data_IF_088105557374
#
_entry.id   IF_088105557374
#
_cell.length_a   1.000
_cell.length_b   1.000
_cell.length_c   1.000
_cell.angle_alpha   90.00
_cell.angle_beta   90.00
_cell.angle_gamma   90.00
#
_symmetry.space_group_name_H-M   'P 1'
#
loop_
_entity.id
_entity.type
_entity.pdbx_description
1 polymer ?
#
# COMPACT_ATOMS: atom_id res chain seq x y z
N UNK A 1 -1.85 2.49 3.07
CA UNK A 1 -0.85 1.70 3.82
C UNK A 1 -1.82 1.61 4.97
N UNK A 2 -2.25 1.39 5.53
CA UNK A 2 -2.46 1.54 6.63
C UNK A 2 -1.42 1.46 8.03
N UNK A 3 -0.79 1.95 8.68
CA UNK A 3 -0.14 1.66 10.26
C UNK A 3 -0.45 1.65 11.46
N UNK A 4 -0.85 0.49 11.93
CA UNK A 4 -1.18 0.61 13.44
C UNK A 4 -0.43 0.31 14.30
N UNK A 5 -0.32 0.71 15.64
CA UNK A 5 0.73 0.19 16.52
C UNK A 5 1.41 -1.22 16.94
N UNK A 6 0.02 -2.04 16.70
CA UNK A 6 0.19 -3.86 16.83
C UNK A 6 0.59 -4.48 15.56
N UNK A 7 0.99 -3.83 14.33
CA UNK A 7 1.16 -4.32 12.67
C UNK A 7 2.61 -4.42 13.08
N UNK A 8 3.60 -3.74 14.01
CA UNK A 8 5.22 -3.95 14.07
C UNK A 8 5.72 -5.29 14.06
N UNK A 9 4.47 -6.41 14.56
CA UNK A 9 4.92 -7.86 14.33
C UNK A 9 4.93 -9.15 13.22
N UNK A 10 4.17 -8.02 12.18
CA UNK A 10 2.93 -9.17 11.32
C UNK A 10 3.67 -8.48 9.97
N UNK A 11 4.75 -7.90 9.69
CA UNK A 11 5.18 -7.07 8.35
C UNK A 11 5.39 -8.00 7.22
N UNK A 12 6.51 -9.29 7.89
CA UNK A 12 6.11 -10.43 6.62
C UNK A 12 5.12 -10.86 5.95
N UNK A 13 3.73 -10.87 7.14
CA UNK A 13 2.32 -11.68 7.09
C UNK A 13 1.90 -10.90 5.51
N UNK A 14 1.86 -9.31 5.62
CA UNK A 14 1.22 -8.69 4.95
C UNK A 14 1.80 -8.42 3.86
N UNK A 15 3.58 -7.88 3.64
CA UNK A 15 4.11 -8.32 1.99
C UNK A 15 3.51 -9.74 1.48
N UNK A 16 3.41 -10.67 2.07
CA UNK A 16 3.27 -12.30 1.05
C UNK A 16 1.65 -11.86 1.14
N UNK A 17 0.82 -11.34 1.93
CA UNK A 17 -0.66 -11.61 1.12
C UNK A 17 -1.10 -10.46 0.39
N UNK A 18 -0.36 -9.61 0.22
CA UNK A 18 -0.43 -8.21 -0.76
C UNK A 18 -0.05 -8.67 -2.29
N UNK A 19 1.33 -9.35 -2.47
CA UNK A 19 2.30 -9.88 -3.40
C UNK A 19 1.02 -10.81 -3.69
N UNK A 20 0.49 -12.27 -3.20
CA UNK A 20 -0.18 -13.31 -3.55
C UNK A 20 -1.85 -13.26 -3.83
N UNK A 21 -2.49 -11.56 -3.47
CA UNK A 21 -3.25 -11.59 -3.45
C UNK A 21 -4.36 -11.96 -5.05
N UNK A 22 -4.94 -12.69 -5.21
CA UNK A 22 -5.27 -13.43 -6.45
C UNK A 22 -6.26 -12.12 -6.80
N UNK A 23 -6.58 -11.14 -7.51
CA UNK A 23 -7.09 -9.89 -7.64
C UNK A 23 -7.68 -10.22 -9.37
N UNK A 24 -6.50 -10.62 -9.83
CA UNK A 24 -6.48 -10.29 -11.40
C UNK A 24 -7.18 -11.17 -12.41
N UNK A 25 -7.60 -11.21 -13.57
CA UNK A 25 -8.13 -12.39 -14.61
C UNK A 25 -7.00 -13.07 -14.94
N UNK A 26 -7.47 -14.21 -15.12
CA UNK A 26 -6.44 -15.32 -16.31
C UNK A 26 -6.79 -15.24 -17.17
N UNK A 27 -5.94 -15.71 -18.38
CA UNK A 27 -6.04 -15.46 -19.88
C UNK A 27 -7.47 -15.77 -20.51
N UNK A 28 -7.98 -16.84 -19.67
CA UNK A 28 -9.26 -17.03 -20.19
C UNK A 28 -10.39 -16.31 -19.80
N UNK A 29 -10.54 -15.33 -19.00
CA UNK A 29 -11.40 -14.17 -18.42
C UNK A 29 -11.42 -14.37 -16.75
N UNK A 30 -10.97 -15.43 -16.46
CA UNK A 30 -11.71 -16.29 -14.60
C UNK A 30 -11.08 -15.00 -13.98
N UNK A 31 -12.23 -14.44 -13.18
CA UNK A 31 -11.60 -13.43 -12.43
C UNK A 31 -11.32 -13.54 -11.26
N UNK A 32 -10.27 -13.70 -10.39
CA UNK A 32 -9.75 -13.65 -8.65
C UNK A 32 -8.73 -15.16 -8.81
N UNK A 33 -8.15 -15.12 -10.22
CA UNK A 33 -7.24 -16.11 -10.60
C UNK A 33 -5.91 -16.02 -10.33
N UNK A 34 -5.45 -14.51 -10.44
CA UNK A 34 -4.20 -14.08 -10.62
C UNK A 34 -3.99 -13.31 -9.49
N UNK A 35 -2.46 -13.61 -9.49
CA UNK A 35 -1.73 -12.23 -8.51
C UNK A 35 -0.98 -11.18 -9.14
N UNK A 36 -0.79 -10.00 -8.33
CA UNK A 36 0.23 -8.95 -8.95
C UNK A 36 1.83 -9.63 -9.18
N UNK A 37 2.09 -10.95 -8.68
CA UNK A 37 3.31 -11.37 -9.12
C UNK A 37 3.04 -12.30 -10.51
N UNK A 38 1.85 -13.06 -10.46
CA UNK A 38 1.40 -14.04 -11.76
C UNK A 38 1.51 -13.13 -13.03
N UNK A 39 1.08 -11.73 -13.19
CA UNK A 39 0.98 -10.95 -14.20
C UNK A 39 2.48 -9.93 -14.53
N UNK A 40 2.79 -10.13 -13.30
CA UNK A 40 4.39 -9.21 -13.87
C UNK A 40 4.14 -7.46 -13.52
N UNK A 41 3.01 -7.56 -12.99
CA UNK A 41 2.03 -5.96 -12.70
C UNK A 41 3.23 -4.92 -11.78
N UNK A 42 2.92 -3.87 -12.16
CA UNK A 42 3.25 -2.97 -10.82
C UNK A 42 2.52 -2.90 -9.39
N UNK A 43 3.36 -2.77 -8.09
CA UNK A 43 2.09 -2.03 -7.19
C UNK A 43 2.99 -0.53 -6.79
N UNK A 44 2.06 0.16 -6.99
CA UNK A 44 2.19 1.36 -6.01
C UNK A 44 1.99 1.30 -4.57
N UNK A 45 2.86 1.45 -3.40
CA UNK A 45 2.49 1.80 -2.23
C UNK A 45 2.15 3.32 -1.92
N UNK A 46 1.52 3.86 -1.32
CA UNK A 46 1.15 4.97 -0.91
C UNK A 46 0.81 4.78 0.64
N UNK A 47 1.45 5.71 1.79
CA UNK A 47 0.60 6.25 3.00
C UNK A 47 -0.32 6.79 3.40
N UNK A 48 -1.51 6.09 3.99
CA UNK A 48 -2.83 6.56 3.99
C UNK A 48 -3.56 6.29 5.36
N UNK A 49 -3.15 7.08 6.13
CA UNK A 49 -3.61 7.24 7.75
C UNK A 49 -4.87 7.19 7.73
N UNK A 50 -5.14 8.20 7.03
CA UNK A 50 -6.92 9.12 7.11
C UNK A 50 -7.90 7.28 6.90
N UNK A 51 -7.58 6.10 6.86
CA UNK A 51 -7.74 4.99 6.92
C UNK A 51 -8.28 4.10 8.19
N UNK A 52 -7.26 4.42 9.80
CA UNK A 52 -7.31 4.93 10.94
C UNK A 52 -8.45 5.95 11.33
N UNK A 53 -9.53 6.22 10.19
CA UNK A 53 -10.32 7.23 10.51
C UNK A 53 -11.33 6.45 11.88
N UNK A 54 -11.72 6.82 12.89
CA UNK A 54 -12.95 6.70 13.94
C UNK A 54 -13.28 7.90 14.16
N UNK A 55 -15.25 7.96 13.23
CA UNK A 55 -15.96 9.04 13.68
C UNK A 55 -16.45 9.14 15.24
N UNK A 56 -16.22 10.35 15.50
CA UNK A 56 -17.03 10.63 16.38
C UNK A 56 -18.40 12.11 16.35
N UNK A 57 -19.11 11.16 16.16
CA UNK A 57 -20.27 11.86 15.27
C UNK A 57 -19.79 11.89 13.39
N UNK A 58 -20.04 13.40 13.73
CA UNK A 58 -19.40 13.56 11.93
C UNK A 58 -18.40 13.87 11.82
N UNK A 59 -17.45 14.28 12.68
CA UNK A 59 -16.14 14.80 12.68
C UNK A 59 -14.98 13.54 12.81
N UNK A 60 -13.88 13.57 12.24
CA UNK A 60 -13.00 12.21 11.92
C UNK A 60 -11.86 12.28 12.97
N UNK A 61 -11.81 11.54 13.87
CA UNK A 61 -10.57 11.11 14.79
C UNK A 61 -9.76 10.19 14.61
N UNK A 62 -8.22 10.52 14.29
CA UNK A 62 -7.24 9.80 14.09
C UNK A 62 -6.47 9.04 15.48
N UNK A 63 -6.71 9.30 16.31
CA UNK A 63 -6.09 8.74 17.80
C UNK A 63 -5.58 7.55 17.31
N UNK A 64 -5.55 6.80 16.79
CA UNK A 64 -5.71 5.30 16.73
C UNK A 64 -4.38 5.35 15.25
N UNK A 65 -4.45 6.18 15.02
CA UNK A 65 -3.25 6.39 13.78
C UNK A 65 -1.62 6.15 14.33
N UNK A 66 -0.89 5.75 13.74
CA UNK A 66 0.84 5.51 14.38
C UNK A 66 1.14 6.91 14.05
N UNK A 67 1.77 7.40 15.38
CA UNK A 67 2.57 8.71 15.09
C UNK A 67 3.45 8.69 14.30
N UNK A 68 3.55 9.82 13.29
CA UNK A 68 4.11 10.16 12.12
C UNK A 68 5.30 9.62 12.17
N UNK A 69 6.30 10.05 13.09
CA UNK A 69 7.76 9.76 13.00
C UNK A 69 7.70 7.86 13.10
N UNK A 70 7.16 7.18 13.91
CA UNK A 70 6.94 5.86 13.89
C UNK A 70 6.73 5.55 11.99
N UNK A 71 5.49 6.50 11.72
CA UNK A 71 5.03 5.53 10.42
C UNK A 71 5.97 5.97 9.41
N UNK A 72 6.69 6.75 9.53
CA UNK A 72 7.42 7.03 8.65
C UNK A 72 8.48 5.99 8.49
N UNK A 73 9.22 5.09 9.59
CA UNK A 73 10.40 4.34 10.22
C UNK A 73 9.34 2.87 9.43
N UNK A 74 8.07 2.79 10.27
CA UNK A 74 7.22 1.44 9.51
C UNK A 74 7.16 1.25 8.18
N UNK A 75 6.97 2.76 7.36
CA UNK A 75 6.09 2.50 5.73
C UNK A 75 7.56 2.43 5.01
N UNK A 76 8.84 3.17 5.42
CA UNK A 76 9.98 3.17 4.38
C UNK A 76 10.33 1.47 4.81
N UNK A 77 10.84 0.74 5.82
CA UNK A 77 11.08 -0.28 6.54
C UNK A 77 9.84 -1.67 5.68
N UNK A 78 8.38 -1.46 5.51
CA UNK A 78 7.15 -2.11 4.52
C UNK A 78 7.68 -2.23 3.24
N UNK A 79 8.28 -1.07 2.33
CA UNK A 79 8.24 -1.24 0.77
C UNK A 79 9.51 -1.31 1.03
N UNK A 80 10.19 -1.52 1.53
CA UNK A 80 11.69 -2.12 1.31
C UNK A 80 11.77 -3.81 1.45
N UNK A 81 10.29 -4.27 2.47
CA UNK A 81 10.19 -5.54 2.55
C UNK A 81 9.63 -5.72 1.16
N UNK A 82 8.89 -5.06 0.52
CA UNK A 82 7.83 -5.47 -0.76
C UNK A 82 9.34 -5.44 -1.68
N UNK A 83 10.04 -4.60 -1.62
CA UNK A 83 10.76 -4.80 -3.36
C UNK A 83 11.90 -6.10 -3.03
N UNK A 84 12.39 -6.18 -1.96
CA UNK A 84 13.11 -7.40 -1.54
C UNK A 84 12.20 -8.75 -1.70
N UNK A 85 10.88 -8.83 -1.62
CA UNK A 85 9.76 -10.14 -1.61
C UNK A 85 9.56 -9.72 -3.61
N UNK A 86 9.83 -9.35 -4.04
CA UNK A 86 9.05 -9.39 -5.65
C UNK A 86 10.58 -8.84 -6.53
N UNK A 87 9.97 -7.63 -7.23
CA UNK A 87 10.99 -7.05 -7.92
C UNK A 87 10.83 -5.33 -7.58
N UNK A 88 12.42 -5.34 -7.55
CA UNK A 88 12.45 -3.98 -6.95
C UNK A 88 11.91 -2.66 -8.09
N UNK A 89 12.34 -2.67 -8.89
CA UNK A 89 12.03 -1.70 -10.36
C UNK A 89 9.90 -2.29 -10.13
N UNK A 90 9.43 -3.14 -10.04
CA UNK A 90 7.98 -3.32 -10.14
C UNK A 90 7.26 -2.54 -8.64
N UNK A 91 8.44 -2.11 -7.32
CA UNK A 91 8.01 -1.73 -6.53
C UNK A 91 7.85 -0.01 -6.28
N UNK A 92 6.70 0.65 -6.54
CA UNK A 92 6.53 2.19 -6.65
C UNK A 92 6.23 2.50 -5.67
N UNK A 93 6.91 3.87 -4.75
CA UNK A 93 6.46 5.02 -4.13
C UNK A 93 6.99 5.82 -3.17
N UNK A 94 6.43 6.68 -3.05
CA UNK A 94 7.57 8.11 -2.45
C UNK A 94 8.34 7.52 -0.81
N UNK A 95 9.49 7.43 -0.80
CA UNK A 95 10.39 7.50 0.61
C UNK A 95 9.70 8.78 1.13
N UNK A 96 9.35 8.22 2.54
CA UNK A 96 9.58 9.61 3.46
C UNK A 96 10.43 10.27 3.72
N UNK A 97 11.45 11.18 4.06
CA UNK A 97 12.34 11.56 4.45
C UNK A 97 11.94 12.77 5.35
N UNK A 98 11.74 12.95 6.58
CA UNK A 98 11.47 13.96 7.22
C UNK A 98 10.43 15.12 6.87
N UNK A 99 9.58 14.68 5.39
CA UNK A 99 9.10 15.38 5.16
C UNK A 99 7.05 14.90 5.49
N UNK A 100 6.78 15.38 6.45
CA UNK A 100 5.90 15.27 7.49
C UNK A 100 5.18 16.35 8.14
N UNK A 101 4.99 17.41 7.38
CA UNK A 101 4.19 18.85 7.26
C UNK A 101 3.62 18.55 6.40
N UNK A 102 2.23 18.15 5.87
CA UNK A 102 1.43 18.19 5.02
C UNK A 102 1.66 18.36 3.39
N UNK A 103 2.72 17.57 2.87
CA UNK A 103 2.52 17.02 1.49
C UNK A 103 1.73 16.34 1.19
N UNK A 104 0.97 17.36 -0.05
CA UNK A 104 -0.25 16.68 -0.55
C UNK A 104 0.30 16.03 -1.64
N UNK A 105 -0.05 14.38 -1.76
CA UNK A 105 0.48 13.95 -3.17
C UNK A 105 -0.34 13.38 -3.78
N UNK A 106 -0.86 14.18 -4.84
CA UNK A 106 -1.98 13.90 -6.29
C UNK A 106 -1.73 12.77 -6.77
N UNK A 107 -2.45 11.57 -6.21
CA UNK A 107 -2.06 10.56 -6.75
C UNK A 107 -3.51 10.65 -8.21
N UNK A 108 -2.50 10.71 -9.57
CA UNK A 108 -3.87 10.53 -10.78
C UNK A 108 -3.62 9.25 -11.07
N UNK A 109 -5.08 8.69 -10.13
CA UNK A 109 -5.79 7.47 -10.96
C UNK A 109 -5.47 7.32 -12.45
N UNK A 110 -4.97 7.07 -13.31
CA UNK A 110 -5.15 6.87 -14.82
C UNK A 110 -6.23 5.32 -15.04
N UNK A 111 -7.32 5.50 -14.68
CA UNK A 111 -7.47 3.29 -14.73
C UNK A 111 -8.32 3.65 -16.56
N UNK A 112 -6.99 3.16 -16.96
CA UNK A 112 -6.41 3.12 -18.61
C UNK A 112 -6.67 1.56 -18.75
N UNK A 113 -7.76 1.77 -19.42
CA UNK A 113 -8.34 -0.04 -19.47
C UNK A 113 -7.41 -0.93 -20.15
N UNK A 114 -6.56 -1.01 -20.39
CA UNK A 114 -5.35 -1.58 -20.71
C UNK A 114 -3.68 -1.04 -20.10
N UNK A 115 -3.35 -2.42 -19.11
CA UNK A 115 -2.09 -2.63 -18.64
C UNK A 115 -1.27 -1.73 -17.48
N UNK A 116 -2.31 -1.02 -16.06
CA UNK A 116 -1.68 -1.02 -15.33
C UNK A 116 -2.89 -0.97 -14.07
N UNK A 117 -3.05 -1.88 -13.55
CA UNK A 117 -4.11 -1.94 -12.65
C UNK A 117 -3.03 -1.58 -11.10
N UNK A 118 -3.46 -0.46 -10.43
CA UNK A 118 -3.01 0.12 -9.87
C UNK A 118 -3.34 -0.06 -8.64
N UNK A 119 -2.73 -1.44 -7.65
CA UNK A 119 -3.02 -1.55 -6.48
C UNK A 119 -2.87 -0.46 -5.50
N UNK A 120 -3.63 0.21 -4.90
CA UNK A 120 -3.93 1.67 -4.11
C UNK A 120 -3.87 0.62 -2.65
N UNK A 121 -2.94 0.42 -1.85
CA UNK A 121 -3.04 -0.15 -0.40
C UNK A 121 -2.22 1.35 0.11
#
# INVERSE_FOLDING_TARGET
MDIHLTSLLSHPVWVRKILNLRVFEDESGKHWSKSVMDKQYEVLCVSQFTLQCILKGNKPDYHMAMPTEQAECFYNNFLEQLRKAYKPELIKGPYMYGKCKGTHFSVSKVQQRDDYDMIMI
#
